data_IF_082579366892
#
_entry.id   IF_082579366892
#
_cell.length_a   1.000
_cell.length_b   1.000
_cell.length_c   1.000
_cell.angle_alpha   90.00
_cell.angle_beta   90.00
_cell.angle_gamma   90.00
#
_symmetry.space_group_name_H-M   'P 1'
#
loop_
_entity.id
_entity.type
_entity.pdbx_description
1 polymer ?
#
# COMPACT_ATOMS: atom_id res chain seq x y z
N UNK A 1 55.98 29.13 40.03
CA UNK A 1 55.80 28.53 41.48
C UNK A 1 54.37 28.24 42.17
N UNK A 2 54.52 27.09 42.81
CA UNK A 2 53.45 27.03 43.85
C UNK A 2 52.15 25.97 42.71
N UNK A 3 51.59 24.85 42.56
CA UNK A 3 51.22 23.70 43.39
C UNK A 3 49.65 23.66 44.07
N UNK A 4 49.25 23.00 43.06
CA UNK A 4 48.18 22.09 43.36
C UNK A 4 47.64 21.77 44.60
N UNK A 5 46.05 21.43 45.10
CA UNK A 5 45.49 20.22 45.68
C UNK A 5 43.71 20.27 45.37
N UNK A 6 43.27 19.98 44.79
CA UNK A 6 42.28 18.46 44.94
C UNK A 6 41.73 18.61 46.20
N UNK A 7 40.19 18.61 45.87
CA UNK A 7 39.15 17.42 46.80
C UNK A 7 38.20 16.82 45.59
N UNK A 8 38.21 15.92 45.60
CA UNK A 8 36.99 14.56 44.67
C UNK A 8 36.56 13.84 45.68
N UNK A 9 35.33 13.63 45.37
CA UNK A 9 34.23 12.48 46.14
C UNK A 9 33.28 13.33 46.23
N UNK A 10 31.49 13.13 46.33
CA UNK A 10 30.93 11.76 45.59
C UNK A 10 29.87 12.01 45.39
N UNK A 11 29.23 12.19 44.06
CA UNK A 11 28.51 10.90 43.11
C UNK A 11 26.95 10.97 43.41
N UNK A 12 25.96 10.54 42.07
CA UNK A 12 25.02 10.39 41.90
C UNK A 12 23.75 11.02 41.51
N UNK A 13 22.23 10.94 41.04
CA UNK A 13 22.56 11.16 39.36
C UNK A 13 21.49 12.01 39.22
N UNK A 14 21.96 12.45 37.68
CA UNK A 14 21.47 13.64 36.80
C UNK A 14 19.44 12.31 36.67
N UNK A 15 18.37 12.88 36.93
CA UNK A 15 16.86 12.87 36.55
C UNK A 15 16.78 13.51 35.23
N UNK A 16 16.91 12.81 33.77
CA UNK A 16 16.38 13.39 32.60
C UNK A 16 14.89 12.98 32.91
N UNK A 17 14.37 14.55 32.81
CA UNK A 17 12.90 14.75 32.63
C UNK A 17 12.58 14.41 30.99
N UNK A 18 11.96 13.44 30.70
CA UNK A 18 11.75 12.69 29.53
C UNK A 18 10.34 13.49 29.42
N UNK A 19 10.49 14.16 27.96
CA UNK A 19 9.71 15.08 27.60
C UNK A 19 8.37 13.52 26.75
N UNK A 20 7.46 14.00 27.11
CA UNK A 20 6.15 13.21 26.79
C UNK A 20 5.67 13.79 25.32
N UNK A 21 6.12 12.65 24.86
CA UNK A 21 5.35 12.21 23.61
C UNK A 21 5.25 10.71 22.77
N UNK A 22 4.38 10.16 23.11
CA UNK A 22 4.19 8.77 22.31
C UNK A 22 2.42 8.83 22.46
N UNK A 23 1.73 9.10 21.57
CA UNK A 23 0.43 8.88 21.04
C UNK A 23 0.58 8.44 19.45
N UNK A 24 1.42 7.93 18.68
CA UNK A 24 1.39 7.81 17.29
C UNK A 24 1.32 6.19 17.21
N UNK A 25 1.84 5.12 18.23
CA UNK A 25 1.88 3.91 18.16
C UNK A 25 1.24 3.11 18.21
N UNK A 26 -0.45 3.42 17.54
CA UNK A 26 -1.21 2.38 17.68
C UNK A 26 -1.86 2.06 16.26
N UNK A 27 -1.47 1.77 15.50
CA UNK A 27 -1.46 1.77 14.01
C UNK A 27 -0.77 0.36 13.23
N UNK A 28 0.90 0.91 13.79
CA UNK A 28 1.80 0.00 12.95
C UNK A 28 1.96 -1.48 13.46
N UNK A 29 1.03 -1.90 14.35
CA UNK A 29 1.22 -3.51 14.69
C UNK A 29 0.24 -4.49 14.19
N UNK A 30 0.59 -4.85 12.92
CA UNK A 30 -0.32 -6.00 12.47
C UNK A 30 0.53 -7.24 11.44
N UNK A 31 1.80 -6.41 10.90
CA UNK A 31 2.69 -6.69 9.91
C UNK A 31 3.89 -7.03 10.47
N UNK A 32 4.21 -7.97 12.00
CA UNK A 32 5.60 -8.14 12.54
C UNK A 32 6.33 -9.52 11.35
N UNK A 33 6.93 -9.29 10.56
CA UNK A 33 8.23 -10.40 10.27
C UNK A 33 9.10 -9.57 9.75
N UNK A 34 10.64 -10.18 10.70
CA UNK A 34 11.29 -10.49 11.13
C UNK A 34 12.43 -9.55 10.11
N UNK A 35 12.89 -8.80 11.00
CA UNK A 35 14.44 -7.92 10.68
C UNK A 35 15.44 -8.60 10.05
N UNK A 36 15.40 -8.99 9.25
CA UNK A 36 16.44 -9.81 8.16
C UNK A 36 17.19 -8.56 7.42
N UNK A 37 18.57 -8.11 7.39
CA UNK A 37 19.50 -8.11 6.77
C UNK A 37 19.02 -6.88 5.13
N UNK A 38 19.08 -5.66 4.99
CA UNK A 38 19.30 -5.00 3.51
C UNK A 38 20.04 -5.73 2.54
N UNK A 39 18.74 -6.50 1.95
CA UNK A 39 18.88 -6.62 0.48
C UNK A 39 18.30 -5.79 0.08
N UNK A 40 18.83 -5.34 -1.36
CA UNK A 40 18.05 -4.64 -2.30
C UNK A 40 16.61 -4.79 -2.32
N UNK A 41 15.62 -3.96 -2.21
CA UNK A 41 14.23 -3.51 -2.28
C UNK A 41 14.00 -5.08 -3.32
N UNK A 42 13.70 -5.81 -3.06
CA UNK A 42 12.61 -6.50 -3.95
C UNK A 42 11.72 -6.35 -4.40
N UNK A 43 11.95 -6.53 -6.12
CA UNK A 43 11.34 -5.70 -6.88
C UNK A 43 9.41 -6.11 -6.67
N UNK A 44 8.27 -5.90 -6.58
CA UNK A 44 7.00 -6.02 -6.70
C UNK A 44 6.68 -6.64 -7.81
N UNK A 45 6.73 -7.56 -8.06
CA UNK A 45 6.14 -8.30 -9.94
C UNK A 45 4.25 -8.61 -9.21
N UNK A 46 3.90 -8.77 -10.88
CA UNK A 46 2.34 -9.34 -10.57
C UNK A 46 2.61 -10.98 -9.80
N UNK A 47 3.32 -11.55 -9.69
CA UNK A 47 3.03 -13.10 -9.28
C UNK A 47 3.52 -12.37 -7.75
N UNK A 48 3.81 -11.43 -6.94
CA UNK A 48 4.12 -11.37 -5.92
C UNK A 48 2.36 -10.57 -5.54
N UNK A 49 2.10 -10.11 -6.37
CA UNK A 49 0.48 -9.06 -6.22
C UNK A 49 0.03 -10.73 -6.06
N UNK A 50 -0.40 -11.53 -6.84
CA UNK A 50 -1.21 -12.75 -7.29
C UNK A 50 -1.09 -13.29 -6.02
N UNK A 51 0.11 -13.68 -5.50
CA UNK A 51 0.05 -14.24 -4.22
C UNK A 51 -0.15 -13.64 -3.35
N UNK A 52 -0.46 -12.32 -2.95
CA UNK A 52 -0.81 -11.69 -2.18
C UNK A 52 -2.29 -11.65 -2.02
N UNK A 53 -2.83 -11.16 -2.71
CA UNK A 53 -4.63 -11.75 -2.97
C UNK A 53 -4.49 -12.92 -2.64
N UNK A 54 -3.86 -13.92 -2.89
CA UNK A 54 -4.70 -15.32 -2.67
C UNK A 54 -4.40 -15.22 -1.21
N UNK A 55 -3.18 -14.92 -0.43
CA UNK A 55 -3.20 -14.99 0.86
C UNK A 55 -4.01 -14.50 1.21
N UNK A 56 -4.31 -12.84 1.26
CA UNK A 56 -5.06 -12.25 2.14
C UNK A 56 -7.02 -12.83 1.68
N UNK A 57 -7.34 -12.85 0.65
CA UNK A 57 -8.39 -13.72 0.72
C UNK A 57 -8.46 -15.09 1.26
N UNK A 58 -7.64 -15.86 1.41
CA UNK A 58 -7.63 -17.10 2.12
C UNK A 58 -7.20 -17.20 3.62
N UNK A 59 -7.14 -16.07 4.33
CA UNK A 59 -6.80 -15.79 5.60
C UNK A 59 -8.30 -15.15 6.45
N UNK A 60 -8.89 -14.49 5.13
CA UNK A 60 -10.05 -13.78 5.41
C UNK A 60 -11.44 -14.89 5.18
N UNK A 61 -10.87 -16.06 4.53
CA UNK A 61 -11.85 -16.97 4.46
C UNK A 61 -12.72 -17.59 5.75
N UNK A 62 -13.94 -17.54 6.35
CA UNK A 62 -14.99 -18.00 7.83
C UNK A 62 -14.06 -19.74 7.59
N UNK A 63 -14.56 -19.94 6.71
CA UNK A 63 -14.17 -21.69 6.52
C UNK A 63 -12.95 -22.11 6.20
N UNK A 64 -12.19 -21.48 6.36
CA UNK A 64 -10.52 -21.76 6.27
C UNK A 64 -10.29 -22.88 6.64
N UNK A 65 -9.31 -23.53 5.79
CA UNK A 65 -8.89 -24.81 6.59
C UNK A 65 -6.94 -24.72 5.91
N UNK A 66 -6.21 -24.76 7.35
CA UNK A 66 -4.82 -25.57 6.65
C UNK A 66 -4.41 -26.09 5.62
N UNK A 67 -5.16 -27.09 5.36
CA UNK A 67 -5.22 -27.60 4.16
C UNK A 67 -5.30 -27.55 2.99
N UNK A 68 -6.34 -26.36 2.93
CA UNK A 68 -7.00 -25.72 1.80
C UNK A 68 -6.01 -24.23 1.48
N UNK A 69 -5.00 -23.95 2.13
CA UNK A 69 -4.45 -22.84 2.04
C UNK A 69 -3.53 -23.13 0.48
N UNK A 70 -3.76 -21.51 -0.62
CA UNK A 70 -3.24 -21.72 -1.43
C UNK A 70 -1.77 -22.32 -1.47
N UNK A 71 -1.49 -22.97 -2.23
CA UNK A 71 0.09 -23.68 -3.02
C UNK A 71 0.94 -22.20 -3.78
N UNK A 72 1.76 -22.06 -3.77
CA UNK A 72 2.48 -21.06 -3.82
C UNK A 72 2.35 -21.50 -6.04
N UNK A 73 2.12 -22.21 -6.15
CA UNK A 73 1.46 -22.11 -7.84
C UNK A 73 0.88 -20.86 -8.49
N UNK A 74 2.08 -20.40 -9.23
CA UNK A 74 1.48 -18.94 -10.03
C UNK A 74 0.01 -18.79 -10.50
N UNK A 75 -0.60 -20.00 -11.14
CA UNK A 75 -1.93 -20.63 -11.54
C UNK A 75 -3.10 -20.84 -10.58
N UNK A 76 -2.84 -21.17 -8.97
CA UNK A 76 -3.77 -21.14 -8.10
C UNK A 76 -4.56 -20.24 -8.47
N UNK A 77 -6.03 -20.63 -7.89
CA UNK A 77 -6.67 -19.65 -7.31
C UNK A 77 -7.77 -19.60 -6.15
N UNK A 78 -8.23 -18.76 -5.32
CA UNK A 78 -9.12 -19.25 -4.43
C UNK A 78 -10.67 -19.86 -4.91
N UNK A 79 -11.53 -20.77 -4.14
CA UNK A 79 -12.06 -21.77 -4.77
C UNK A 79 -13.32 -20.58 -4.99
N UNK A 80 -13.92 -21.16 -5.82
CA UNK A 80 -15.28 -20.49 -6.16
C UNK A 80 -16.38 -20.64 -5.66
N UNK A 81 -16.70 -21.53 -4.42
CA UNK A 81 -17.47 -21.24 -3.26
C UNK A 81 -16.81 -20.25 -2.34
N UNK A 82 -15.97 -19.52 -2.49
CA UNK A 82 -15.41 -18.55 -1.64
C UNK A 82 -16.33 -17.09 -1.29
N UNK A 83 -16.98 -16.64 -0.40
CA UNK A 83 -18.02 -15.81 0.15
C UNK A 83 -17.83 -14.82 -1.37
N UNK A 84 -16.47 -14.15 -1.29
CA UNK A 84 -15.89 -12.67 -2.06
C UNK A 84 -15.25 -13.06 -3.11
N UNK A 85 -15.60 -14.57 -3.92
CA UNK A 85 -15.21 -14.74 -5.02
C UNK A 85 -14.70 -13.84 -6.11
N UNK A 86 -16.28 -13.32 -6.51
CA UNK A 86 -16.55 -12.12 -7.59
C UNK A 86 -15.82 -10.83 -7.31
N UNK A 87 -14.96 -10.60 -6.09
CA UNK A 87 -14.41 -9.33 -5.74
C UNK A 87 -13.02 -9.89 -6.11
N UNK A 88 -12.51 -11.09 -5.33
CA UNK A 88 -11.13 -11.57 -5.73
C UNK A 88 -10.93 -11.39 -7.59
N UNK A 89 -11.84 -12.30 -8.05
CA UNK A 89 -11.79 -12.05 -9.97
C UNK A 89 -11.41 -10.81 -10.13
N UNK A 90 -12.21 -9.85 -9.83
CA UNK A 90 -12.48 -8.31 -10.59
C UNK A 90 -11.01 -7.98 -9.84
N UNK A 91 -10.36 -8.08 -8.66
CA UNK A 91 -8.97 -7.60 -8.44
C UNK A 91 -7.87 -7.96 -8.87
N UNK A 92 -8.39 -9.35 -9.21
CA UNK A 92 -7.12 -10.29 -10.46
C UNK A 92 -6.85 -9.38 -11.90
N UNK A 93 -8.73 -9.26 -11.85
CA UNK A 93 -8.26 -8.57 -13.53
C UNK A 93 -7.59 -7.33 -13.59
N UNK A 94 -8.06 -6.72 -12.30
CA UNK A 94 -7.18 -5.39 -12.71
C UNK A 94 -5.18 -5.61 -12.26
N UNK A 95 -5.20 -6.59 -10.99
CA UNK A 95 -3.68 -6.88 -11.50
C UNK A 95 -2.97 -7.10 -12.35
N UNK A 96 -3.71 -8.04 -13.48
CA UNK A 96 -3.52 -8.17 -14.45
C UNK A 96 -3.45 -6.69 -15.32
N UNK A 97 -4.23 -6.13 -15.62
CA UNK A 97 -4.00 -4.95 -16.52
C UNK A 97 -2.99 -3.95 -16.10
N UNK A 98 -2.86 -3.64 -15.08
CA UNK A 98 -1.81 -3.20 -13.87
C UNK A 98 -0.47 -3.37 -14.53
N UNK A 99 -0.14 -4.82 -14.58
CA UNK A 99 1.01 -5.17 -14.77
C UNK A 99 1.36 -5.14 -16.64
N UNK A 100 -0.05 -5.29 -17.07
CA UNK A 100 0.57 -5.30 -18.79
C UNK A 100 0.69 -3.71 -19.11
N UNK A 101 -0.19 -2.82 -18.47
CA UNK A 101 0.08 -1.45 -19.27
C UNK A 101 1.67 -0.70 -18.66
N UNK A 102 2.25 -1.86 -17.27
CA UNK A 102 3.94 -1.74 -17.51
C UNK A 102 4.59 -2.32 -18.28
N UNK A 103 3.84 -3.56 -18.65
CA UNK A 103 5.47 -3.97 -19.80
C UNK A 103 4.90 -3.34 -21.15
N UNK A 104 4.04 -3.27 -21.39
CA UNK A 104 3.72 -2.01 -22.85
C UNK A 104 4.53 -1.13 -22.70
N UNK A 105 4.89 -0.77 -21.59
CA UNK A 105 5.89 0.77 -21.92
C UNK A 105 7.08 0.18 -21.31
N UNK A 106 7.48 -1.10 -21.08
CA UNK A 106 8.93 -1.16 -20.97
C UNK A 106 9.29 -1.33 -22.68
N UNK A 107 8.10 -2.65 -23.13
CA UNK A 107 8.50 -2.69 -24.42
C UNK A 107 8.54 -1.47 -25.38
N UNK A 108 7.48 -0.90 -25.10
CA UNK A 108 7.68 1.22 -25.94
C UNK A 108 9.01 1.56 -25.75
N UNK A 109 9.97 0.73 -24.58
CA UNK A 109 11.22 2.12 -24.42
C UNK A 109 10.88 3.01 -23.75
N UNK A 110 9.29 3.48 -23.18
CA UNK A 110 9.00 4.53 -22.22
C UNK A 110 10.23 4.34 -20.88
N UNK A 111 9.36 3.22 -20.48
CA UNK A 111 10.30 2.61 -18.94
C UNK A 111 11.72 2.03 -19.10
N UNK A 112 12.46 1.71 -18.73
CA UNK A 112 13.41 1.02 -18.39
C UNK A 112 13.12 -0.04 -17.70
N UNK A 113 12.97 -1.09 -18.56
CA UNK A 113 13.38 -2.40 -17.13
C UNK A 113 14.04 -2.73 -16.42
N UNK A 114 13.83 -2.92 -15.28
CA UNK A 114 15.00 -2.67 -14.20
C UNK A 114 15.55 -4.28 -14.31
N UNK A 115 15.26 -5.42 -14.79
CA UNK A 115 16.11 -6.53 -15.09
C UNK A 115 17.48 -6.85 -15.72
N UNK A 116 17.52 -5.44 -16.40
CA UNK A 116 18.46 -5.54 -17.21
C UNK A 116 19.68 -4.71 -17.21
N UNK A 117 19.90 -4.12 -16.07
CA UNK A 117 20.58 -2.68 -15.18
C UNK A 117 21.64 -3.14 -13.96
N UNK A 118 22.87 -3.40 -14.21
CA UNK A 118 23.86 -2.88 -13.44
C UNK A 118 23.63 -2.68 -11.83
N UNK A 119 24.53 -3.76 -11.24
CA UNK A 119 24.06 -3.63 -9.54
C UNK A 119 24.46 -2.63 -8.40
N UNK A 120 25.31 -1.92 -9.75
CA UNK A 120 25.99 -0.48 -8.34
C UNK A 120 25.28 0.87 -9.14
N UNK A 121 24.51 0.71 -9.59
CA UNK A 121 23.25 1.82 -9.84
C UNK A 121 22.46 2.50 -9.10
N UNK A 122 22.55 2.79 -7.93
CA UNK A 122 21.65 3.15 -6.68
C UNK A 122 20.62 4.07 -7.56
N UNK A 123 20.43 4.16 -8.52
CA UNK A 123 19.09 4.91 -9.31
C UNK A 123 18.27 4.34 -10.36
N UNK A 124 18.45 3.17 -10.15
CA UNK A 124 17.09 2.11 -10.79
C UNK A 124 16.74 1.41 -10.09
N UNK A 125 16.23 1.56 -8.84
CA UNK A 125 15.12 1.74 -8.21
C UNK A 125 14.12 1.96 -8.67
N UNK A 126 13.07 0.78 -9.31
CA UNK A 126 11.79 1.46 -10.17
C UNK A 126 10.96 1.58 -9.04
N UNK A 127 10.25 3.09 -8.89
CA UNK A 127 9.29 3.77 -8.44
C UNK A 127 8.13 3.46 -9.01
N UNK A 128 7.56 2.62 -10.13
CA UNK A 128 7.07 3.03 -11.25
C UNK A 128 5.14 2.11 -10.59
N UNK A 129 4.86 2.67 -9.96
CA UNK A 129 3.94 1.99 -9.30
C UNK A 129 2.42 2.98 -9.49
N UNK A 130 2.84 4.02 -10.37
CA UNK A 130 1.54 4.64 -11.12
C UNK A 130 1.20 4.78 -12.19
N UNK A 131 0.45 2.95 -12.72
CA UNK A 131 -0.06 3.10 -13.88
C UNK A 131 -0.99 4.25 -14.12
N UNK A 132 -1.98 4.24 -15.18
CA UNK A 132 -3.08 5.21 -15.47
C UNK A 132 -3.99 4.59 -14.20
N UNK A 133 -4.49 3.25 -14.31
CA UNK A 133 -5.44 2.87 -13.40
C UNK A 133 -5.16 3.42 -11.76
N UNK A 134 -4.01 3.13 -10.96
CA UNK A 134 -3.98 3.86 -10.16
C UNK A 134 -4.00 5.29 -9.76
N UNK A 135 -3.68 5.99 -11.18
CA UNK A 135 -3.51 7.56 -11.20
C UNK A 135 -5.42 7.93 -11.44
N UNK A 136 -5.92 7.00 -12.05
CA UNK A 136 -7.82 7.30 -11.96
C UNK A 136 -8.24 7.21 -10.72
N UNK A 137 -7.80 6.75 -10.11
CA UNK A 137 -8.06 6.16 -8.62
C UNK A 137 -8.25 7.39 -7.95
N UNK A 138 -7.07 7.85 -8.16
CA UNK A 138 -6.34 8.71 -6.72
C UNK A 138 -6.59 9.64 -7.96
N UNK A 139 -7.52 10.38 -8.37
CA UNK A 139 -7.99 11.62 -8.99
C UNK A 139 -9.69 11.46 -8.76
N UNK A 140 -10.38 10.40 -9.05
CA UNK A 140 -11.54 10.00 -8.63
C UNK A 140 -11.72 10.31 -7.41
N UNK A 141 -10.79 10.04 -6.31
CA UNK A 141 -10.61 10.23 -4.63
C UNK A 141 -10.83 11.77 -4.53
N UNK A 142 -9.85 12.34 -4.84
CA UNK A 142 -9.59 13.67 -4.85
C UNK A 142 -10.78 14.45 -5.14
N UNK A 143 -11.04 14.18 -6.09
CA UNK A 143 -12.60 15.14 -7.04
C UNK A 143 -13.35 14.61 -6.16
N UNK A 144 -13.94 13.66 -5.28
CA UNK A 144 -14.61 13.22 -4.18
C UNK A 144 -14.47 13.99 -2.94
N UNK A 145 -13.51 13.85 -2.96
CA UNK A 145 -12.80 14.58 -1.45
C UNK A 145 -13.17 15.93 -1.90
N UNK A 146 -13.02 16.62 -2.72
CA UNK A 146 -13.08 18.37 -3.36
C UNK A 146 -14.66 18.44 -2.91
N UNK A 147 -15.42 17.43 -3.56
CA UNK A 147 -16.85 17.71 -3.44
C UNK A 147 -17.79 17.73 -2.24
N UNK A 148 -16.94 16.53 -1.30
CA UNK A 148 -17.50 16.68 0.10
C UNK A 148 -17.01 17.95 0.48
N UNK A 149 -15.84 18.22 0.38
CA UNK A 149 -15.53 19.66 1.37
C UNK A 149 -16.18 21.07 0.57
N UNK A 150 -16.99 20.81 -0.63
CA UNK A 150 -17.72 22.13 -0.85
C UNK A 150 -19.53 21.96 -1.00
N UNK A 151 -19.56 20.58 0.16
CA UNK A 151 -21.21 20.97 0.53
C UNK A 151 -21.77 19.27 0.32
N UNK A 152 -20.77 18.58 -0.14
CA UNK A 152 -21.53 16.62 -0.82
C UNK A 152 -21.48 17.00 -2.71
N UNK A 153 -21.49 18.15 -3.52
CA UNK A 153 -21.51 18.04 -4.40
C UNK A 153 -20.81 18.95 -5.60
N UNK A 154 -20.56 18.05 -6.59
CA UNK A 154 -19.82 18.65 -7.54
C UNK A 154 -20.41 18.85 -9.20
N UNK A 155 -20.09 20.08 -9.88
CA UNK A 155 -20.71 20.66 -11.04
C UNK A 155 -19.88 19.53 -12.13
N UNK A 156 -20.51 18.80 -12.98
CA UNK A 156 -20.20 17.98 -13.62
C UNK A 156 -21.30 18.06 -15.12
N UNK A 157 -21.07 18.29 -16.12
CA UNK A 157 -21.92 18.58 -17.55
C UNK A 157 -22.80 19.64 -16.99
N UNK A 158 -23.23 20.54 -16.28
CA UNK A 158 -24.38 21.19 -15.90
C UNK A 158 -25.27 20.78 -14.94
N UNK A 159 -24.82 19.68 -14.52
CA UNK A 159 -25.79 19.11 -13.29
C UNK A 159 -24.78 19.01 -12.23
N UNK A 160 -25.11 18.83 -10.80
CA UNK A 160 -24.71 18.73 -9.52
C UNK A 160 -24.61 17.39 -9.28
N UNK A 161 -23.70 16.60 -9.25
CA UNK A 161 -23.12 15.09 -9.00
C UNK A 161 -22.89 14.91 -7.26
N UNK A 162 -23.22 13.62 -6.97
CA UNK A 162 -23.57 13.61 -5.06
C UNK A 162 -21.81 12.93 -5.50
N UNK A 163 -20.93 13.36 -4.46
CA UNK A 163 -19.67 13.02 -4.07
C UNK A 163 -19.32 11.54 -4.03
N UNK A 164 -20.40 10.38 -3.83
CA UNK A 164 -20.50 9.05 -3.89
C UNK A 164 -20.63 8.74 -5.29
N UNK A 165 -21.51 9.24 -6.13
CA UNK A 165 -20.93 8.85 -7.42
C UNK A 165 -19.68 8.86 -8.37
N UNK A 166 -18.84 10.21 -7.24
CA UNK A 166 -17.28 10.23 -7.44
C UNK A 166 -16.63 9.01 -7.40
N UNK A 167 -16.88 8.07 -6.60
CA UNK A 167 -16.45 7.24 -6.10
C UNK A 167 -15.23 6.44 -6.93
N UNK A 168 -14.30 5.60 -7.64
CA UNK A 168 -13.81 4.54 -7.78
C UNK A 168 -14.77 3.20 -6.87
N UNK A 169 -14.75 2.65 -7.87
CA UNK A 169 -14.91 1.20 -7.03
C UNK A 169 -13.98 0.35 -6.17
N UNK A 170 -14.57 -0.64 -5.41
CA UNK A 170 -13.74 -1.03 -4.20
C UNK A 170 -13.20 -2.09 -4.54
N UNK A 171 -12.83 -2.48 -5.59
CA UNK A 171 -11.68 -3.29 -6.27
C UNK A 171 -10.55 -2.24 -6.53
N UNK A 172 -11.06 -0.97 -7.48
CA UNK A 172 -9.79 0.01 -8.04
C UNK A 172 -8.69 0.52 -6.68
N UNK A 173 -9.58 0.74 -5.65
CA UNK A 173 -9.20 0.99 -4.06
C UNK A 173 -8.59 0.36 -3.51
N UNK A 174 -8.53 -1.42 -3.32
CA UNK A 174 -8.28 -2.34 -2.75
C UNK A 174 -7.06 -2.55 -3.36
N UNK A 175 -6.49 -2.65 -5.05
CA UNK A 175 -5.64 -2.96 -5.93
C UNK A 175 -4.27 -2.12 -5.40
N UNK A 176 -4.13 -1.19 -5.27
CA UNK A 176 -2.95 -0.76 -4.26
C UNK A 176 -2.51 -1.82 -3.44
N UNK A 177 -3.07 -1.98 -2.44
CA UNK A 177 -2.98 -2.77 -1.37
C UNK A 177 -1.70 -4.03 -2.16
N UNK A 178 -2.09 -4.73 -3.39
CA UNK A 178 -1.46 -5.54 -4.09
C UNK A 178 -0.37 -5.11 -4.75
N UNK A 179 -0.78 -3.93 -5.51
CA UNK A 179 0.57 -3.89 -6.18
C UNK A 179 1.43 -3.20 -5.58
N UNK A 180 1.06 -2.33 -5.32
CA UNK A 180 1.78 -1.15 -4.26
C UNK A 180 2.34 -0.78 -2.49
N UNK A 181 2.26 -2.22 -2.46
CA UNK A 181 1.74 -2.52 -0.65
C UNK A 181 2.81 -1.77 0.18
N UNK A 182 3.78 -0.78 -0.08
CA UNK A 182 4.86 -0.03 0.50
C UNK A 182 5.08 1.29 0.04
N UNK A 183 4.46 1.22 -0.72
CA UNK A 183 4.43 2.73 -2.03
C UNK A 183 3.09 3.91 -1.64
N UNK A 184 3.72 5.08 -2.33
CA UNK A 184 3.32 6.60 -1.59
C UNK A 184 1.84 6.83 -2.55
N UNK A 185 1.46 5.70 -3.31
CA UNK A 185 0.37 5.77 -4.13
C UNK A 185 -0.90 4.99 -2.80
N UNK A 186 -0.58 4.29 -2.08
CA UNK A 186 -1.43 3.33 -1.21
C UNK A 186 -1.72 4.05 0.01
N UNK A 187 -0.79 4.71 0.64
CA UNK A 187 -0.77 5.65 1.89
C UNK A 187 -1.65 6.50 1.56
N UNK A 188 -1.68 7.67 -0.38
CA UNK A 188 -1.99 8.52 -0.60
C UNK A 188 -3.89 8.24 -0.86
N UNK A 189 -4.26 6.51 -1.00
CA UNK A 189 -5.25 6.36 -1.22
C UNK A 189 -6.27 6.03 0.08
N UNK A 190 -5.13 5.58 1.11
CA UNK A 190 -5.95 5.09 2.35
C UNK A 190 -6.26 6.57 3.30
N UNK A 191 -5.65 7.35 2.84
CA UNK A 191 -5.76 8.89 3.61
C UNK A 191 -7.03 9.83 2.49
N UNK A 192 -7.59 9.57 1.79
CA UNK A 192 -8.58 10.01 0.67
C UNK A 192 -9.42 9.35 1.25
N UNK A 193 -9.41 8.51 1.60
CA UNK A 193 -11.09 7.55 1.87
C UNK A 193 -10.85 7.69 3.50
N UNK A 194 -10.33 8.17 4.37
CA UNK A 194 -10.26 8.34 5.96
C UNK A 194 -11.09 9.69 5.67
N UNK A 195 -10.57 10.80 4.40
CA UNK A 195 -11.25 12.21 4.60
C UNK A 195 -12.63 11.87 4.44
N UNK A 196 -13.06 10.62 4.08
CA UNK A 196 -14.74 11.06 3.32
C UNK A 196 -15.60 9.83 4.27
N UNK A 197 -14.86 9.14 5.14
CA UNK A 197 -15.57 8.32 5.91
C UNK A 197 -15.82 6.93 5.36
N UNK A 198 -15.09 6.93 4.49
CA UNK A 198 -15.60 5.53 3.42
C UNK A 198 -14.63 4.16 3.29
N UNK A 199 -13.86 4.01 4.76
CA UNK A 199 -12.67 3.31 5.19
C UNK A 199 -12.94 1.88 4.99
N UNK A 200 -14.33 1.41 5.18
CA UNK A 200 -14.53 0.19 4.64
C UNK A 200 -14.46 -0.40 3.04
N UNK A 201 -14.34 0.81 2.21
CA UNK A 201 -13.88 0.20 0.92
C UNK A 201 -12.42 -0.15 0.25
N UNK A 202 -11.52 0.05 1.69
CA UNK A 202 -10.07 -0.42 1.27
C UNK A 202 -10.31 -1.94 1.98
N UNK A 203 -11.60 -2.60 2.65
CA UNK A 203 -11.43 -3.19 3.70
C UNK A 203 -12.23 -4.67 2.38
N UNK A 204 -11.61 -5.90 2.76
CA UNK A 204 -12.19 -7.29 2.28
C UNK A 204 -12.68 -7.94 3.55
#
# INVERSE_FOLDING_TARGET
>A
MKRTKTNAKEDMPIQNHAESDDHSNRVRRRFAFKEGKRGGFKEWGRQDALKALRDEFWEKDPGRDETSRPNNNPNSTIDAGHPDYDLYTRIETLIHAHYDEIYDEIEAGIIRDAQNGDPDNEAGAWTGTETSLIRKTVDQLKDAVAAVRSGGYKKMDGHDVDWKELLPSQEEIILCRFVDPYGVMHATIFRLIAIMGVEWMGSI
#
